data_IF_080327641332
#
_entry.id   IF_080327641332
#
_cell.length_a   1.000
_cell.length_b   1.000
_cell.length_c   1.000
_cell.angle_alpha   90.00
_cell.angle_beta   90.00
_cell.angle_gamma   90.00
#
_symmetry.space_group_name_H-M   'P 1'
#
loop_
_entity.id
_entity.type
_entity.pdbx_description
1 polymer ?
#
# COMPACT_ATOMS: atom_id res chain seq x y z
N UNK A 1 5.44 24.71 -11.03
CA UNK A 1 5.51 23.33 -10.51
C UNK A 1 5.41 23.99 -8.88
N UNK A 2 4.17 23.78 -8.01
CA UNK A 2 4.31 24.39 -6.90
C UNK A 2 4.34 23.12 -5.96
N UNK A 3 5.55 23.58 -5.42
CA UNK A 3 5.83 22.54 -4.51
C UNK A 3 5.51 22.96 -2.61
N UNK A 4 4.42 22.51 -2.58
CA UNK A 4 3.74 23.06 -0.90
C UNK A 4 4.86 22.42 0.09
N UNK A 5 5.75 22.80 0.26
CA UNK A 5 6.53 22.91 1.32
C UNK A 5 5.60 23.93 2.65
N UNK A 6 5.20 23.57 3.53
CA UNK A 6 5.30 22.59 4.79
C UNK A 6 3.81 22.44 5.47
N UNK A 7 4.18 21.41 5.82
CA UNK A 7 3.06 20.55 6.71
C UNK A 7 3.32 20.37 8.11
N UNK A 8 2.65 21.21 8.77
CA UNK A 8 2.73 21.39 10.29
C UNK A 8 3.80 19.71 10.87
N UNK A 9 5.19 19.94 10.78
CA UNK A 9 6.16 19.20 11.79
C UNK A 9 5.53 18.77 12.77
N UNK A 10 4.89 19.60 13.56
CA UNK A 10 4.13 19.63 15.01
C UNK A 10 3.24 18.49 14.96
N UNK A 11 2.50 18.45 14.08
CA UNK A 11 1.27 17.42 14.04
C UNK A 11 1.61 16.28 13.44
N UNK A 12 2.69 15.87 12.65
CA UNK A 12 3.52 14.40 12.39
C UNK A 12 4.14 14.17 14.38
N UNK A 13 4.36 14.63 15.59
CA UNK A 13 5.06 14.38 16.49
C UNK A 13 3.96 13.60 17.12
N UNK A 14 2.86 14.33 17.47
CA UNK A 14 1.75 13.69 17.92
C UNK A 14 1.06 12.51 16.90
N UNK A 15 1.16 11.80 16.20
CA UNK A 15 1.03 11.14 15.63
C UNK A 15 1.98 9.54 15.23
N UNK A 16 3.10 9.98 15.58
CA UNK A 16 4.12 9.04 15.80
C UNK A 16 5.03 9.01 17.56
N UNK A 17 4.28 9.86 17.91
CA UNK A 17 4.52 9.23 19.13
C UNK A 17 3.52 9.03 20.07
N UNK A 18 4.14 7.37 20.82
CA UNK A 18 2.85 6.50 21.19
C UNK A 18 1.95 5.77 20.80
N UNK A 19 1.66 5.56 19.24
CA UNK A 19 1.19 4.62 18.21
C UNK A 19 1.90 3.51 18.23
N UNK A 20 1.72 2.36 18.60
CA UNK A 20 2.12 1.23 17.91
C UNK A 20 2.07 1.16 16.80
N UNK A 21 2.96 0.73 15.81
CA UNK A 21 2.37 0.09 14.29
C UNK A 21 1.99 -1.42 14.69
N UNK A 22 0.80 -1.31 13.82
CA UNK A 22 0.42 -2.71 13.57
C UNK A 22 1.44 -3.86 13.54
N UNK A 23 2.11 -3.65 13.11
CA UNK A 23 3.55 -4.63 12.78
C UNK A 23 4.16 -4.94 14.47
N UNK A 24 4.36 -3.85 15.05
CA UNK A 24 4.84 -4.07 16.03
C UNK A 24 3.57 -4.75 16.80
N UNK A 25 2.67 -4.48 17.30
CA UNK A 25 1.41 -5.21 17.97
C UNK A 25 1.86 -6.68 17.56
N UNK A 26 1.59 -7.14 16.54
CA UNK A 26 1.51 -8.20 15.84
C UNK A 26 3.26 -9.17 16.69
N UNK A 27 4.33 -8.15 16.53
CA UNK A 27 6.16 -8.67 17.57
C UNK A 27 5.56 -8.98 18.72
N UNK A 28 4.58 -8.06 19.75
CA UNK A 28 4.69 -8.20 20.51
C UNK A 28 3.80 -9.37 20.85
N UNK A 29 2.72 -9.46 20.52
CA UNK A 29 1.64 -11.01 20.24
C UNK A 29 2.91 -12.17 20.23
N UNK A 30 3.72 -11.95 19.10
CA UNK A 30 4.84 -13.17 19.06
C UNK A 30 5.44 -13.65 19.77
N UNK A 31 5.94 -12.35 20.37
CA UNK A 31 6.96 -12.39 21.56
C UNK A 31 6.18 -13.41 22.84
N UNK A 32 5.29 -12.60 23.05
CA UNK A 32 4.49 -13.34 24.55
C UNK A 32 4.02 -14.93 24.16
N UNK A 33 3.33 -15.11 22.42
CA UNK A 33 2.95 -16.21 22.26
C UNK A 33 4.19 -17.40 22.39
N UNK A 34 5.69 -17.02 22.03
CA UNK A 34 6.93 -18.00 22.39
C UNK A 34 6.94 -17.93 23.35
N UNK A 35 7.02 -17.60 24.30
CA UNK A 35 7.00 -17.25 26.11
C UNK A 35 5.68 -18.54 26.49
N UNK A 36 4.45 -18.14 26.21
CA UNK A 36 3.56 -18.94 26.39
C UNK A 36 3.79 -20.71 25.80
N UNK A 37 4.06 -20.60 24.62
CA UNK A 37 4.93 -21.88 23.73
C UNK A 37 5.71 -22.62 24.77
N UNK A 38 6.61 -21.89 25.27
CA UNK A 38 7.97 -22.36 26.07
C UNK A 38 7.64 -23.12 27.37
N UNK A 39 6.68 -22.32 27.75
CA UNK A 39 6.29 -22.71 29.19
C UNK A 39 5.52 -23.58 29.32
N UNK A 40 4.33 -24.07 27.78
CA UNK A 40 3.63 -25.31 27.87
C UNK A 40 4.51 -26.43 27.57
N UNK A 41 5.62 -26.24 26.63
CA UNK A 41 6.41 -27.22 26.04
C UNK A 41 7.38 -28.46 27.42
N UNK A 42 7.73 -27.27 28.35
CA UNK A 42 8.19 -27.78 29.54
C UNK A 42 7.30 -28.72 30.35
N UNK A 43 6.14 -27.96 30.22
CA UNK A 43 4.82 -29.12 31.23
C UNK A 43 4.30 -29.95 30.42
N UNK A 44 4.06 -29.93 28.81
CA UNK A 44 3.62 -30.87 28.21
C UNK A 44 3.64 -31.78 27.03
N UNK A 45 4.79 -30.92 26.44
CA UNK A 45 5.49 -31.26 24.91
C UNK A 45 6.67 -31.70 24.56
N UNK A 46 6.77 -31.80 25.46
CA UNK A 46 8.74 -32.16 26.10
C UNK A 46 9.20 -32.55 24.95
N UNK A 47 9.23 -31.24 23.77
CA UNK A 47 9.91 -30.98 22.89
C UNK A 47 11.16 -31.07 22.81
N UNK A 48 12.40 -31.19 22.00
CA UNK A 48 13.81 -30.58 22.29
C UNK A 48 14.30 -29.50 22.26
N UNK A 49 14.67 -28.72 23.37
CA UNK A 49 14.93 -27.68 23.74
C UNK A 49 15.89 -26.57 23.00
N UNK A 50 16.65 -27.43 21.96
CA UNK A 50 17.36 -26.75 20.84
C UNK A 50 16.73 -26.62 19.62
N UNK A 51 15.67 -27.44 19.52
CA UNK A 51 14.62 -27.26 18.10
C UNK A 51 13.51 -25.96 18.40
N UNK A 52 13.21 -26.03 19.87
CA UNK A 52 11.86 -25.06 20.00
C UNK A 52 13.11 -23.32 20.17
N UNK A 53 14.10 -23.91 20.78
CA UNK A 53 14.83 -22.48 21.24
C UNK A 53 14.64 -21.95 19.71
N UNK A 54 15.57 -22.84 18.36
CA UNK A 54 15.90 -22.03 17.52
C UNK A 54 14.52 -21.59 16.28
N UNK A 55 13.86 -22.39 16.52
CA UNK A 55 12.58 -22.29 15.89
C UNK A 55 11.88 -20.79 16.53
N UNK A 56 11.88 -20.64 17.78
CA UNK A 56 11.42 -19.64 18.25
C UNK A 56 11.84 -17.92 18.22
N UNK A 57 13.53 -19.00 18.17
CA UNK A 57 14.33 -17.46 17.97
C UNK A 57 14.19 -16.78 16.52
N UNK A 58 14.53 -17.56 15.39
CA UNK A 58 14.02 -17.41 14.04
C UNK A 58 12.28 -16.87 13.90
N UNK A 59 11.47 -17.11 14.91
CA UNK A 59 10.25 -16.79 14.58
C UNK A 59 10.32 -15.14 15.46
N UNK A 60 11.07 -14.91 16.11
CA UNK A 60 11.06 -13.63 16.73
C UNK A 60 12.10 -12.65 16.19
N UNK A 61 12.99 -13.18 15.19
CA UNK A 61 14.01 -12.15 14.72
C UNK A 61 13.17 -11.69 13.68
N UNK A 62 12.31 -12.70 12.35
CA UNK A 62 11.64 -12.41 11.55
C UNK A 62 10.34 -11.46 12.12
N UNK A 63 10.08 -11.32 12.74
CA UNK A 63 9.03 -10.51 13.46
C UNK A 63 9.32 -9.07 13.82
N UNK A 64 10.77 -9.24 14.59
CA UNK A 64 11.10 -8.06 15.26
C UNK A 64 11.56 -6.84 13.89
N UNK A 65 12.37 -7.60 12.76
CA UNK A 65 12.96 -7.12 11.36
C UNK A 65 11.79 -6.88 10.36
N UNK A 66 10.07 -7.12 10.38
CA UNK A 66 9.41 -6.74 10.18
C UNK A 66 9.33 -5.70 10.72
N UNK A 67 9.22 -5.86 11.74
CA UNK A 67 8.43 -4.54 12.74
C UNK A 67 9.16 -3.17 12.70
N UNK A 68 10.72 -3.82 12.45
CA UNK A 68 11.59 -2.52 12.58
C UNK A 68 11.76 -2.17 10.61
N UNK A 69 11.06 -2.95 9.99
CA UNK A 69 11.13 -2.57 8.59
C UNK A 69 10.68 -1.19 8.12
N UNK A 70 11.54 -0.24 7.49
CA UNK A 70 11.12 1.09 7.05
C UNK A 70 11.27 1.73 5.82
N UNK A 71 10.75 0.84 4.63
CA UNK A 71 10.87 1.26 3.70
C UNK A 71 10.70 2.79 3.18
N UNK A 72 12.30 3.71 2.67
CA UNK A 72 12.42 5.01 2.43
C UNK A 72 11.46 5.97 3.37
N UNK A 73 12.19 5.44 5.06
CA UNK A 73 11.89 5.84 5.95
C UNK A 73 10.18 6.45 7.06
N UNK A 74 9.29 5.26 6.26
CA UNK A 74 8.25 5.38 6.02
C UNK A 74 7.79 4.24 7.21
N UNK A 75 6.72 3.97 7.87
CA UNK A 75 6.29 2.99 8.49
C UNK A 75 5.30 1.62 7.27
N UNK A 76 5.69 0.85 7.53
CA UNK A 76 5.12 -0.49 5.86
C UNK A 76 3.67 0.40 5.80
N UNK A 77 2.68 0.49 6.92
CA UNK A 77 1.35 0.87 6.40
C UNK A 77 1.66 1.99 5.89
N UNK A 78 2.33 3.16 6.53
CA UNK A 78 2.09 4.36 5.52
C UNK A 78 2.70 4.14 4.17
N UNK A 79 4.28 3.39 3.81
CA UNK A 79 4.74 2.95 2.55
C UNK A 79 3.73 2.14 1.85
N UNK A 80 2.70 1.14 2.25
CA UNK A 80 1.39 0.44 1.09
C UNK A 80 0.57 1.40 1.08
N UNK A 81 0.25 2.12 1.69
CA UNK A 81 -0.86 3.26 1.64
C UNK A 81 -0.22 3.88 0.20
N UNK A 82 0.78 4.78 0.40
CA UNK A 82 1.25 5.34 -0.43
C UNK A 82 1.59 4.97 -1.85
N UNK A 83 2.04 3.55 -2.00
CA UNK A 83 2.20 3.51 -2.44
C UNK A 83 0.89 2.25 -3.53
N UNK A 84 -0.09 1.86 -2.95
CA UNK A 84 -1.76 1.71 -3.45
C UNK A 84 -1.80 3.22 -4.02
N UNK A 85 -1.90 3.95 -3.64
CA UNK A 85 -2.61 5.26 -4.11
C UNK A 85 -1.72 5.56 -5.62
N UNK A 86 -0.44 5.53 -5.18
CA UNK A 86 0.66 6.07 -6.53
C UNK A 86 0.10 4.90 -7.97
N UNK A 87 0.17 3.88 -7.49
CA UNK A 87 -0.17 2.53 -8.47
C UNK A 87 -1.62 3.30 -8.88
N UNK A 88 -2.99 3.51 -8.56
CA UNK A 88 -4.05 3.99 -8.29
C UNK A 88 -4.22 4.87 -9.27
N UNK A 89 -3.57 6.09 -8.76
CA UNK A 89 -3.58 7.42 -9.41
C UNK A 89 -2.96 7.30 -10.81
N UNK A 90 -1.95 6.60 -11.47
CA UNK A 90 -1.16 6.27 -12.35
C UNK A 90 -2.63 5.84 -13.49
N UNK A 91 -3.22 4.74 -12.65
CA UNK A 91 -4.53 4.23 -13.57
C UNK A 91 -5.50 4.90 -13.89
N UNK A 92 -5.24 5.66 -12.93
CA UNK A 92 -6.91 6.67 -13.25
C UNK A 92 -6.56 7.88 -14.02
N UNK A 93 -5.25 8.58 -14.15
CA UNK A 93 -4.65 9.02 -15.34
C UNK A 93 -4.84 8.48 -16.83
N UNK A 94 -4.40 7.61 -16.92
CA UNK A 94 -4.70 6.34 -17.75
C UNK A 94 -6.08 6.40 -18.74
N UNK A 95 -6.87 5.68 -17.71
CA UNK A 95 -7.78 5.91 -18.12
C UNK A 95 -8.51 7.33 -18.27
N UNK A 96 -7.98 8.44 -18.03
CA UNK A 96 -8.62 9.87 -18.28
C UNK A 96 -8.53 10.49 -19.48
N UNK A 97 -6.67 9.86 -20.31
CA UNK A 97 -6.23 9.88 -21.27
C UNK A 97 -7.12 9.23 -22.55
N UNK A 98 -7.18 8.10 -22.42
CA UNK A 98 -7.87 6.93 -22.89
C UNK A 98 -9.56 7.53 -23.50
N UNK A 99 -10.13 7.97 -22.18
CA UNK A 99 -11.92 8.36 -22.78
C UNK A 99 -11.72 9.48 -22.95
N UNK A 100 -10.62 10.68 -23.52
CA UNK A 100 -10.44 12.09 -24.33
C UNK A 100 -10.12 11.32 -25.41
N UNK A 101 -9.20 10.66 -25.58
CA UNK A 101 -8.78 10.54 -27.23
C UNK A 101 -10.19 9.48 -27.93
N UNK A 102 -10.36 8.74 -27.35
CA UNK A 102 -12.06 7.80 -27.78
C UNK A 102 -12.66 9.20 -27.99
N UNK A 103 -13.20 9.79 -27.04
CA UNK A 103 -14.12 11.08 -27.20
C UNK A 103 -13.76 11.92 -28.54
N UNK A 104 -12.34 12.16 -28.24
CA UNK A 104 -12.01 13.12 -29.53
C UNK A 104 -12.02 12.61 -31.02
N UNK A 105 -11.87 11.63 -31.03
CA UNK A 105 -11.83 10.93 -32.16
C UNK A 105 -13.70 10.53 -32.73
N UNK A 106 -14.29 9.75 -31.65
CA UNK A 106 -16.30 10.30 -32.12
C UNK A 106 -16.86 11.30 -32.54
N UNK A 107 -16.25 12.23 -31.74
CA UNK A 107 -16.55 13.72 -32.41
C UNK A 107 -16.07 14.04 -33.42
N UNK A 108 -15.09 13.65 -34.20
CA UNK A 108 -14.47 13.74 -35.74
C UNK A 108 -14.98 13.12 -36.62
N UNK A 109 -15.90 12.07 -36.14
CA UNK A 109 -16.37 11.20 -37.28
C UNK A 109 -18.16 11.69 -37.33
N UNK A 110 -18.28 11.79 -35.95
CA UNK A 110 -19.77 13.01 -36.46
C UNK A 110 -20.13 13.95 -36.85
N UNK A 111 -18.87 14.72 -37.32
CA UNK A 111 -18.26 15.57 -37.79
C UNK A 111 -18.18 15.52 -39.72
N UNK A 112 -17.58 14.63 -39.58
CA UNK A 112 -17.17 14.52 -41.14
C UNK A 112 -19.04 13.79 -41.77
N UNK A 113 -19.18 12.66 -40.67
CA UNK A 113 -20.51 12.52 -41.36
C UNK A 113 -21.79 13.31 -41.32
N UNK A 114 -21.53 14.38 -40.74
CA UNK A 114 -22.50 15.29 -41.51
C UNK A 114 -22.20 16.20 -42.23
N UNK A 115 -21.10 16.64 -42.34
CA UNK A 115 -20.57 17.18 -43.57
C UNK A 115 -20.96 16.28 -44.34
N UNK A 116 -20.60 15.40 -44.54
CA UNK A 116 -21.09 14.37 -46.29
C UNK A 116 -22.73 14.53 -45.68
N UNK A 117 -23.74 14.56 -45.05
CA UNK A 117 -24.78 14.25 -45.29
C UNK A 117 -25.42 15.89 -45.59
N UNK A 118 -24.56 17.18 -45.01
CA UNK A 118 -24.76 18.79 -45.44
C UNK A 118 -24.45 18.42 -47.29
N UNK A 119 -23.56 17.63 -47.81
CA UNK A 119 -23.39 18.02 -49.17
C UNK A 119 -24.04 17.10 -50.40
N UNK A 120 -24.88 16.22 -49.75
CA UNK A 120 -25.65 15.31 -50.63
C UNK A 120 -27.26 15.99 -50.69
N UNK A 121 -27.26 16.82 -49.16
CA UNK A 121 -28.52 17.70 -49.17
C UNK A 121 -28.81 18.82 -49.97
N UNK A 122 -27.57 19.40 -50.41
CA UNK A 122 -27.44 20.42 -51.28
C UNK A 122 -27.22 20.10 -52.77
N UNK A 123 -27.06 19.24 -52.69
CA UNK A 123 -26.64 18.47 -54.63
C UNK A 123 -28.04 17.79 -55.42
N UNK A 124 -29.26 18.05 -54.65
CA UNK A 124 -30.65 18.13 -55.08
C UNK A 124 -31.36 19.19 -54.92
#
# INVERSE_FOLDING_TARGET
MEIKVFKDVAKRERLYAGNLTLLQIIAIIVIFGVLGFNVANEFKFHLPDTLVQTVSLILILVTILGAMWRPYGLSPQSWLKHNIRFMMKNQKRVYVIEKVERNKIEKQEKTKSKKTKKFFRNRK
#
